data_IF_037244492761
#
_entry.id   IF_037244492761
#
_cell.length_a   1.000
_cell.length_b   1.000
_cell.length_c   1.000
_cell.angle_alpha   90.00
_cell.angle_beta   90.00
_cell.angle_gamma   90.00
#
_symmetry.space_group_name_H-M   'P 1'
#
loop_
_entity.id
_entity.type
_entity.pdbx_description
1 polymer ?
#
# COMPACT_ATOMS: atom_id res chain seq x y z
N UNK A 1 -11.49 -19.37 -13.41
CA UNK A 1 -11.04 -19.84 -12.05
C UNK A 1 -12.02 -19.17 -10.91
N UNK A 2 -12.39 -20.15 -9.84
CA UNK A 2 -13.19 -19.19 -8.87
C UNK A 2 -12.60 -18.91 -7.74
N UNK A 3 -12.84 -17.80 -6.93
CA UNK A 3 -12.03 -17.33 -5.88
C UNK A 3 -13.15 -16.77 -4.57
N UNK A 4 -12.89 -17.09 -3.13
CA UNK A 4 -13.23 -16.27 -2.34
C UNK A 4 -12.38 -15.03 -2.39
N UNK A 5 -13.51 -13.91 -1.91
CA UNK A 5 -13.31 -12.53 -2.10
C UNK A 5 -12.80 -12.06 -0.97
N UNK A 6 -11.15 -11.81 -0.42
CA UNK A 6 -11.36 -12.03 1.08
C UNK A 6 -10.80 -10.76 1.47
N UNK A 7 -9.26 -10.55 1.13
CA UNK A 7 -8.95 -9.01 2.26
C UNK A 7 -9.01 -8.25 1.11
N UNK A 8 -8.89 -6.88 1.21
CA UNK A 8 -8.76 -5.82 0.22
C UNK A 8 -7.75 -4.65 0.87
N UNK A 9 -7.29 -3.85 0.47
CA UNK A 9 -6.91 -2.41 1.32
C UNK A 9 -6.69 -1.34 -0.06
N UNK A 10 -6.21 0.33 0.12
CA UNK A 10 -5.93 1.35 -0.44
C UNK A 10 -4.59 1.59 0.01
N UNK A 11 -3.50 1.61 -0.42
CA UNK A 11 -1.88 1.53 -0.30
C UNK A 11 -1.62 2.78 -0.82
N UNK A 12 -0.76 3.86 -0.39
CA UNK A 12 -0.13 5.05 -0.57
C UNK A 12 1.20 4.97 -0.06
N UNK A 13 1.69 6.00 -0.25
CA UNK A 13 3.31 6.62 0.31
C UNK A 13 2.68 7.15 1.82
N UNK A 14 4.28 6.57 2.82
CA UNK A 14 4.24 7.24 3.90
C UNK A 14 5.34 8.37 3.83
N UNK A 15 5.78 9.86 4.46
CA UNK A 15 6.23 10.51 4.87
C UNK A 15 6.70 10.70 6.36
N UNK A 16 7.62 11.79 6.86
CA UNK A 16 7.63 12.38 8.00
C UNK A 16 7.78 13.31 7.88
N UNK A 17 6.16 13.95 8.76
CA UNK A 17 5.85 15.61 8.17
C UNK A 17 6.92 16.44 8.80
N UNK A 18 7.95 15.97 10.02
CA UNK A 18 9.23 16.94 10.40
C UNK A 18 10.22 16.94 9.59
N UNK A 19 10.02 16.49 8.21
CA UNK A 19 11.06 16.21 7.50
C UNK A 19 10.53 16.87 6.07
N UNK A 20 9.45 17.09 5.88
CA UNK A 20 9.21 17.78 4.46
C UNK A 20 9.50 19.16 4.58
N UNK A 21 9.94 18.86 2.87
CA UNK A 21 10.71 20.18 2.25
C UNK A 21 9.71 21.46 1.92
N UNK A 22 10.26 22.53 1.85
CA UNK A 22 9.48 23.70 1.53
C UNK A 22 8.68 23.41 0.38
N UNK A 23 7.44 23.60 0.49
CA UNK A 23 6.45 24.04 -0.79
C UNK A 23 5.76 22.81 -0.86
N UNK A 24 5.87 21.82 0.07
CA UNK A 24 4.85 20.52 0.47
C UNK A 24 4.28 20.83 1.52
N UNK A 25 2.79 19.74 1.49
CA UNK A 25 1.96 19.92 2.33
C UNK A 25 0.96 18.92 2.61
N UNK A 26 0.02 18.79 3.59
CA UNK A 26 -1.00 18.02 3.60
C UNK A 26 -2.42 18.21 2.48
N UNK A 27 -1.57 19.13 2.10
CA UNK A 27 -3.12 19.64 1.03
C UNK A 27 -2.59 19.28 -0.65
N UNK A 28 -1.45 19.22 -0.62
CA UNK A 28 -1.02 18.93 -2.32
C UNK A 28 -0.24 17.46 -2.46
N UNK A 29 -0.66 16.81 -1.82
CA UNK A 29 0.22 15.18 -1.19
C UNK A 29 -0.41 14.74 -3.39
N UNK A 30 1.15 14.42 -3.08
CA UNK A 30 0.97 13.56 -5.06
C UNK A 30 2.13 12.51 -4.64
N UNK A 31 1.29 11.08 -5.96
CA UNK A 31 2.40 10.32 -6.09
C UNK A 31 3.61 10.78 -6.62
N UNK A 32 3.10 12.07 -6.98
CA UNK A 32 4.64 12.64 -7.95
C UNK A 32 5.69 13.39 -7.10
N UNK A 33 5.24 13.34 -5.55
CA UNK A 33 6.79 13.23 -4.65
C UNK A 33 7.41 12.44 -4.48
N UNK A 34 6.89 11.21 -4.44
CA UNK A 34 8.17 10.32 -4.69
C UNK A 34 9.70 9.86 -6.09
N UNK A 35 8.96 11.21 -7.05
CA UNK A 35 10.05 11.17 -7.96
C UNK A 35 10.41 13.30 -8.29
N UNK A 36 9.99 14.13 -7.11
CA UNK A 36 10.35 15.26 -7.10
C UNK A 36 12.04 15.17 -6.60
N UNK A 37 12.96 16.21 -7.09
CA UNK A 37 13.97 16.18 -6.79
C UNK A 37 14.09 16.80 -5.35
N UNK A 38 13.12 17.45 -4.04
CA UNK A 38 13.14 17.91 -3.57
C UNK A 38 13.38 16.51 -2.52
N UNK A 39 13.43 15.21 -3.06
CA UNK A 39 13.20 14.08 -1.96
C UNK A 39 14.17 13.28 -2.75
N UNK A 40 15.34 13.50 -3.36
CA UNK A 40 16.16 12.70 -4.00
C UNK A 40 17.28 12.31 -2.86
N UNK A 41 17.70 10.92 -2.91
CA UNK A 41 18.84 10.05 -2.47
C UNK A 41 17.92 10.36 -0.55
N UNK A 42 16.65 10.16 -0.81
CA UNK A 42 15.37 9.74 0.62
C UNK A 42 14.27 8.98 0.40
N UNK A 43 14.17 8.89 -0.97
CA UNK A 43 13.06 7.96 -1.25
C UNK A 43 13.32 6.81 -1.47
N UNK A 44 12.66 5.65 -1.28
CA UNK A 44 12.30 4.73 -1.20
C UNK A 44 10.84 4.21 -2.03
N UNK A 45 11.51 2.72 -2.65
CA UNK A 45 10.11 2.13 -3.28
C UNK A 45 10.22 0.64 -3.07
N UNK A 46 8.89 0.26 -3.80
CA UNK A 46 9.19 -1.24 -3.56
C UNK A 46 9.60 -2.05 -4.84
N UNK A 47 10.45 -3.47 -4.64
CA UNK A 47 11.45 -3.79 -5.72
C UNK A 47 10.32 -5.01 -6.15
N UNK A 48 9.17 -5.37 -6.30
CA UNK A 48 8.53 -6.58 -6.78
C UNK A 48 8.19 -5.46 -8.14
N UNK A 49 8.12 -5.90 -9.30
CA UNK A 49 7.35 -5.39 -10.37
C UNK A 49 6.01 -5.45 -10.32
N UNK A 50 5.43 -6.48 -9.82
CA UNK A 50 3.52 -6.38 -10.10
C UNK A 50 3.18 -5.50 -9.08
N UNK A 51 4.12 -4.73 -8.01
CA UNK A 51 3.39 -3.50 -7.19
C UNK A 51 4.35 -2.78 -7.27
N UNK A 52 5.69 -2.50 -7.39
CA UNK A 52 6.46 -1.51 -7.25
C UNK A 52 5.85 -0.53 -8.70
N UNK A 53 6.01 -0.92 -9.99
CA UNK A 53 5.38 -0.81 -11.11
C UNK A 53 4.11 0.12 -10.82
N UNK A 54 2.93 -0.26 -10.53
CA UNK A 54 1.92 1.04 -10.29
C UNK A 54 2.49 2.30 -9.60
N UNK A 55 3.04 1.81 -8.42
CA UNK A 55 3.18 2.78 -7.80
C UNK A 55 4.32 3.66 -8.46
N UNK A 56 5.16 3.61 -9.48
CA UNK A 56 5.84 4.12 -10.12
C UNK A 56 5.73 5.06 -10.86
N UNK A 57 4.42 4.09 -12.08
CA UNK A 57 3.64 4.59 -12.83
C UNK A 57 2.60 5.85 -12.64
N UNK A 58 2.04 5.76 -11.10
CA UNK A 58 1.73 7.26 -10.57
C UNK A 58 2.26 8.22 -10.05
N UNK A 59 3.43 7.92 -9.89
CA UNK A 59 4.53 9.12 -9.40
C UNK A 59 5.22 9.52 -10.67
N UNK A 60 5.36 8.40 -11.74
CA UNK A 60 5.90 9.00 -12.79
C UNK A 60 4.10 10.19 -13.80
N UNK A 61 3.16 9.86 -13.62
CA UNK A 61 2.17 10.22 -14.00
C UNK A 61 1.71 11.44 -13.43
N UNK A 62 1.54 11.44 -12.05
CA UNK A 62 2.04 12.55 -11.16
C UNK A 62 2.78 13.65 -11.00
N UNK A 63 3.81 13.70 -11.60
CA UNK A 63 5.07 14.19 -11.74
C UNK A 63 5.02 14.53 -12.92
N UNK A 64 3.96 14.66 -13.80
CA UNK A 64 3.67 14.79 -14.78
C UNK A 64 4.92 14.87 -16.25
N UNK A 65 5.63 13.25 -15.57
CA UNK A 65 6.68 13.11 -16.94
C UNK A 65 6.32 12.01 -18.03
N UNK A 66 5.13 11.50 -17.79
CA UNK A 66 4.15 10.73 -18.75
C UNK A 66 2.92 10.91 -18.54
N UNK A 67 1.83 9.69 -19.14
CA UNK A 67 0.76 9.58 -19.27
C UNK A 67 0.42 8.30 -19.42
N UNK A 68 -0.48 7.79 -18.92
CA UNK A 68 -0.44 6.05 -19.26
C UNK A 68 -2.38 6.06 -19.43
N UNK A 69 -2.22 4.94 -20.68
CA UNK A 69 -3.69 4.81 -20.52
C UNK A 69 -4.44 3.91 -19.68
N UNK A 70 -3.88 3.12 -19.31
CA UNK A 70 -4.45 1.85 -18.30
C UNK A 70 -3.38 1.86 -17.40
N UNK A 71 -2.89 2.31 -16.20
CA UNK A 71 -1.94 2.14 -15.47
C UNK A 71 -2.20 0.61 -14.87
N UNK A 72 -3.20 0.07 -14.81
CA UNK A 72 -3.36 -1.93 -14.25
C UNK A 72 -3.32 -2.42 -15.86
N UNK A 73 -2.85 -1.47 -16.62
CA UNK A 73 -2.49 -2.79 -17.75
C UNK A 73 -2.00 -2.30 -18.75
N UNK A 74 -0.41 -1.81 -18.63
CA UNK A 74 0.08 -0.72 -19.67
C UNK A 74 1.08 -1.80 -20.78
N UNK A 75 0.81 -1.29 -22.02
CA UNK A 75 1.08 -1.66 -23.06
C UNK A 75 2.78 -1.38 -22.89
N UNK A 76 3.46 -2.34 -24.02
CA UNK A 76 5.06 -2.98 -24.18
C UNK A 76 5.85 -1.00 -24.35
N UNK A 77 5.20 -0.01 -25.08
CA UNK A 77 5.27 1.26 -25.21
C UNK A 77 5.65 1.88 -24.00
N UNK A 78 3.99 2.09 -23.17
CA UNK A 78 4.24 2.35 -21.58
C UNK A 78 5.02 1.87 -21.04
N UNK A 79 5.13 0.77 -20.72
CA UNK A 79 6.12 0.29 -19.75
C UNK A 79 7.67 0.37 -19.80
N UNK A 80 8.23 0.82 -21.37
CA UNK A 80 9.25 1.38 -21.99
C UNK A 80 9.56 2.53 -21.93
N UNK A 81 8.45 3.15 -21.53
CA UNK A 81 8.76 5.10 -20.97
C UNK A 81 8.82 4.76 -19.47
N UNK A 82 8.07 4.23 -18.90
CA UNK A 82 8.17 3.88 -17.59
C UNK A 82 9.52 3.78 -17.15
N UNK A 83 9.95 2.71 -17.61
CA UNK A 83 11.71 1.65 -17.32
C UNK A 83 12.36 3.11 -17.42
N UNK A 84 12.17 3.54 -18.79
CA UNK A 84 13.42 4.48 -19.23
C UNK A 84 13.49 5.77 -18.22
N UNK A 85 12.65 6.19 -17.75
CA UNK A 85 12.03 7.38 -16.68
C UNK A 85 12.97 6.64 -15.47
N UNK A 86 12.53 5.98 -15.17
CA UNK A 86 12.93 5.14 -13.79
C UNK A 86 14.53 4.55 -13.71
N UNK A 87 14.86 4.00 -14.60
CA UNK A 87 16.66 4.20 -15.04
C UNK A 87 17.44 5.73 -14.79
N UNK A 88 16.43 6.34 -15.76
CA UNK A 88 17.35 7.74 -15.64
C UNK A 88 17.11 8.48 -14.33
N UNK A 89 16.05 8.69 -13.48
CA UNK A 89 16.26 8.42 -12.27
C UNK A 89 17.09 7.94 -11.08
N UNK A 90 16.88 6.68 -11.41
CA UNK A 90 18.09 5.65 -10.49
C UNK A 90 19.67 6.47 -10.59
N UNK A 91 19.91 6.07 -11.93
CA UNK A 91 21.00 6.86 -12.37
C UNK A 91 21.71 8.32 -11.58
N UNK A 92 20.24 9.04 -11.87
CA UNK A 92 20.68 10.60 -10.79
C UNK A 92 20.76 10.33 -9.66
N UNK A 93 20.52 8.95 -8.91
CA UNK A 93 20.58 8.65 -7.34
C UNK A 93 19.75 9.42 -7.00
N UNK A 94 18.32 9.53 -7.61
CA UNK A 94 17.10 9.60 -6.76
C UNK A 94 16.50 8.77 -5.60
N UNK A 95 16.66 7.54 -6.24
CA UNK A 95 16.24 6.28 -4.88
C UNK A 95 17.54 5.92 -3.96
N UNK A 96 17.46 6.11 -2.60
CA UNK A 96 17.75 5.54 -1.59
C UNK A 96 18.21 4.13 -1.54
N UNK A 97 16.76 3.63 -1.55
CA UNK A 97 16.45 2.04 -1.14
C UNK A 97 15.48 1.00 -1.93
N UNK A 98 15.56 -0.10 -2.05
CA UNK A 98 14.26 -0.59 -2.70
C UNK A 98 13.78 -1.65 -1.25
N UNK A 99 12.66 -1.98 -0.80
CA UNK A 99 12.14 -2.78 0.04
C UNK A 99 11.97 -4.00 -0.96
N UNK A 100 11.54 -5.45 0.03
CA UNK A 100 10.98 -6.26 -0.69
C UNK A 100 9.61 -7.18 -0.23
N UNK A 101 9.65 -6.45 1.65
CA UNK A 101 8.46 -6.90 2.38
C UNK A 101 8.49 -5.85 3.81
N UNK A 102 7.63 -6.32 4.18
CA UNK A 102 7.07 -4.97 5.80
C UNK A 102 7.73 -4.61 6.33
N UNK A 103 8.84 -5.74 6.39
CA UNK A 103 10.24 -5.63 7.83
C UNK A 103 11.04 -4.74 7.17
N UNK A 104 11.45 -5.11 6.12
CA UNK A 104 12.54 -3.98 5.25
C UNK A 104 11.63 -2.83 5.02
N UNK A 105 10.37 -2.61 4.73
CA UNK A 105 10.28 -1.16 4.41
C UNK A 105 9.95 -0.52 5.50
N UNK A 106 9.75 -1.21 7.06
CA UNK A 106 9.85 -0.46 8.29
C UNK A 106 11.06 -0.03 8.69
N UNK A 107 12.11 -1.37 8.55
CA UNK A 107 13.31 -0.92 8.96
C UNK A 107 13.89 0.69 8.01
N UNK A 108 13.68 0.31 6.73
CA UNK A 108 14.40 2.13 5.61
C UNK A 108 13.33 3.04 6.51
N UNK A 109 12.08 2.84 6.71
CA UNK A 109 11.72 4.04 7.40
C UNK A 109 11.84 4.29 8.87
N UNK A 110 11.99 3.50 9.75
CA UNK A 110 12.91 3.90 10.69
C UNK A 110 14.46 4.53 10.45
N UNK A 111 15.30 3.81 9.62
CA UNK A 111 16.65 4.89 9.13
C UNK A 111 16.71 6.27 9.05
N UNK A 112 17.31 7.33 9.39
CA UNK A 112 17.30 8.69 9.87
C UNK A 112 17.72 8.83 8.03
N UNK A 113 17.77 7.83 6.68
CA UNK A 113 18.03 8.42 5.41
C UNK A 113 16.88 8.16 4.41
N UNK A 114 15.84 7.81 5.01
CA UNK A 114 14.14 7.83 3.95
C UNK A 114 13.32 8.38 4.84
N UNK A 115 12.76 9.31 4.30
CA UNK A 115 11.59 10.51 4.71
C UNK A 115 10.73 9.97 3.90
N UNK A 116 10.38 9.66 2.75
CA UNK A 116 9.39 9.23 2.04
C UNK A 116 9.53 7.54 0.92
N UNK A 117 8.62 6.79 1.09
CA UNK A 117 8.36 5.57 0.61
C UNK A 117 7.01 5.19 0.42
N UNK A 118 6.62 4.23 -1.00
CA UNK A 118 5.70 3.23 -0.79
C UNK A 118 5.57 2.59 0.44
N UNK A 119 4.34 2.18 0.82
CA UNK A 119 4.55 1.26 1.96
C UNK A 119 3.24 0.51 1.82
N UNK A 120 3.17 -0.90 2.86
CA UNK A 120 1.96 -1.48 3.17
C UNK A 120 1.56 -0.88 4.48
N UNK A 121 0.53 -0.82 5.07
CA UNK A 121 0.17 -0.75 6.25
C UNK A 121 0.16 -1.39 7.78
N UNK A 122 0.87 -2.44 7.14
CA UNK A 122 1.29 -3.34 8.61
C UNK A 122 2.39 -2.83 8.84
N UNK A 123 3.01 -1.75 8.36
CA UNK A 123 4.61 -1.16 8.47
C UNK A 123 4.12 -0.07 9.11
N UNK A 124 2.78 0.05 9.16
CA UNK A 124 2.81 1.71 9.76
C UNK A 124 2.85 1.34 11.64
N UNK A 125 2.28 0.33 11.99
CA UNK A 125 2.05 -0.42 12.92
C UNK A 125 3.62 -0.08 13.78
N UNK A 126 4.46 -0.57 13.27
CA UNK A 126 5.87 -0.95 13.65
C UNK A 126 6.40 0.59 13.37
N UNK A 127 5.78 1.77 12.96
CA UNK A 127 6.66 2.99 12.89
C UNK A 127 5.78 3.82 14.05
N UNK A 128 4.24 2.96 14.60
CA UNK A 128 3.78 4.03 15.61
C UNK A 128 4.49 3.81 16.94
N UNK A 129 4.81 2.42 17.05
CA UNK A 129 5.47 1.92 18.14
C UNK A 129 6.93 1.83 18.24
N UNK A 130 7.37 2.73 17.19
CA UNK A 130 8.99 2.99 17.17
C UNK A 130 8.76 4.66 18.00
N UNK A 131 7.40 4.98 17.78
CA UNK A 131 7.22 6.65 18.01
C UNK A 131 7.69 7.68 16.88
N UNK A 132 7.70 7.37 15.90
CA UNK A 132 8.06 7.47 14.39
C UNK A 132 6.94 8.32 14.53
N UNK A 133 7.23 9.57 14.11
CA UNK A 133 5.90 10.09 13.58
C UNK A 133 6.10 9.95 11.44
N UNK A 134 4.89 9.83 11.83
CA UNK A 134 4.76 9.77 10.00
C UNK A 134 3.27 10.41 9.65
N UNK A 135 3.23 10.35 8.32
CA UNK A 135 1.79 10.43 7.80
C UNK A 135 1.67 9.70 6.43
N UNK A 136 0.32 8.89 6.82
CA UNK A 136 0.19 8.27 5.33
C UNK A 136 -0.48 9.38 4.21
N UNK A 137 0.07 9.47 2.92
CA UNK A 137 -0.61 10.21 2.23
C UNK A 137 -1.65 10.03 2.30
N UNK A 138 -2.87 10.71 1.14
CA UNK A 138 -3.57 11.12 0.48
C UNK A 138 -3.50 11.56 -1.23
N UNK A 139 -3.34 10.78 -2.10
CA UNK A 139 -2.93 11.68 -2.69
C UNK A 139 -3.64 12.33 -4.01
N UNK A 140 -3.98 13.25 -4.41
CA UNK A 140 -4.93 13.71 -5.29
C UNK A 140 -5.17 13.12 -6.41
N UNK A 141 -4.21 12.33 -7.02
CA UNK A 141 -4.36 11.25 -7.69
C UNK A 141 -5.44 9.94 -7.30
N UNK A 142 -5.42 9.56 -6.45
CA UNK A 142 -6.17 8.27 -5.64
C UNK A 142 -5.25 7.35 -5.31
N UNK A 143 -5.61 6.28 -4.22
CA UNK A 143 -4.68 5.17 -4.03
C UNK A 143 -4.79 4.00 -4.72
N UNK A 144 -3.50 3.40 -4.76
CA UNK A 144 -3.81 1.96 -5.34
C UNK A 144 -4.30 0.97 -4.17
N UNK A 145 -4.88 0.64 -5.18
CA UNK A 145 -5.92 -0.75 -4.25
C UNK A 145 -5.56 -2.21 -4.76
N UNK A 146 -5.35 -2.89 -4.05
CA UNK A 146 -5.63 -4.12 -4.07
C UNK A 146 -6.90 -5.29 -3.54
N UNK A 147 -6.84 -6.31 -4.02
CA UNK A 147 -8.10 -7.41 -3.90
C UNK A 147 -7.52 -8.57 -3.84
N UNK A 148 -7.58 -9.10 -2.58
CA UNK A 148 -6.92 -10.75 -2.53
C UNK A 148 -7.99 -11.65 -2.20
N UNK A 149 -8.00 -12.76 -2.87
CA UNK A 149 -8.86 -13.90 -2.07
C UNK A 149 -7.90 -15.88 -1.96
N UNK A 150 -8.92 -16.35 -1.65
CA UNK A 150 -8.90 -17.33 -1.89
C UNK A 150 -9.20 -18.81 -2.88
N UNK A 151 -8.25 -19.55 -3.65
CA UNK A 151 -8.84 -20.37 -4.15
C UNK A 151 -8.68 -21.67 -4.01
N UNK A 152 -9.67 -22.66 -4.31
CA UNK A 152 -9.49 -23.64 -4.05
C UNK A 152 -8.73 -24.33 -4.89
N UNK A 153 -7.60 -25.41 -5.02
CA UNK A 153 -6.86 -26.23 -5.93
C UNK A 153 -7.65 -27.14 -6.58
N UNK A 154 -7.95 -27.53 -8.07
CA UNK A 154 -8.66 -28.12 -8.65
C UNK A 154 -8.28 -29.91 -8.16
N UNK A 155 -7.21 -29.94 -7.63
CA UNK A 155 -6.77 -31.55 -6.53
C UNK A 155 -6.97 -31.61 -5.32
N UNK A 156 -7.71 -30.84 -5.03
CA UNK A 156 -8.09 -30.94 -3.20
C UNK A 156 -9.22 -31.75 -3.30
N UNK A 157 -9.12 -32.78 -2.70
CA UNK A 157 -10.24 -33.79 -2.63
C UNK A 157 -10.45 -34.42 -1.24
N UNK A 158 -11.23 -35.17 -0.99
CA UNK A 158 -11.75 -35.92 0.55
C UNK A 158 -11.38 -35.07 1.67
N UNK A 159 -10.65 -35.63 2.90
CA UNK A 159 -10.62 -34.27 3.97
C UNK A 159 -9.89 -33.86 3.74
N UNK A 160 -9.00 -33.53 3.02
CA UNK A 160 -8.20 -31.91 2.46
C UNK A 160 -9.26 -30.99 1.80
N UNK A 161 -10.06 -31.17 1.30
CA UNK A 161 -10.77 -30.47 0.29
C UNK A 161 -11.82 -30.00 1.33
N UNK A 162 -12.70 -30.46 2.35
CA UNK A 162 -13.53 -30.23 3.76
C UNK A 162 -12.57 -29.76 4.33
N UNK A 163 -10.95 -29.68 4.57
CA UNK A 163 -10.44 -29.10 5.23
C UNK A 163 -10.08 -27.14 4.87
N UNK A 164 -10.20 -27.31 3.60
CA UNK A 164 -10.15 -26.34 2.98
C UNK A 164 -11.50 -25.47 2.67
N UNK A 165 -12.61 -26.26 2.66
CA UNK A 165 -13.95 -25.63 2.95
C UNK A 165 -14.04 -24.87 4.44
N UNK A 166 -13.58 -25.65 5.59
CA UNK A 166 -13.46 -24.98 7.13
C UNK A 166 -12.85 -24.03 7.33
N UNK A 167 -11.66 -23.96 6.57
CA UNK A 167 -10.66 -23.40 6.39
C UNK A 167 -11.45 -21.40 5.89
N UNK A 168 -12.08 -21.41 4.49
CA UNK A 168 -12.75 -21.08 4.40
C UNK A 168 -13.74 -19.95 4.63
N UNK A 169 -14.67 -21.12 5.81
CA UNK A 169 -15.93 -20.55 6.32
C UNK A 169 -15.20 -20.30 7.46
N UNK A 170 -14.38 -20.01 7.99
CA UNK A 170 -13.91 -18.97 9.25
C UNK A 170 -12.76 -18.16 8.76
N UNK A 171 -12.52 -17.89 7.77
CA UNK A 171 -11.99 -16.65 7.28
C UNK A 171 -13.70 -15.95 7.21
N UNK A 172 -14.24 -16.08 6.91
CA UNK A 172 -15.93 -15.40 6.76
C UNK A 172 -16.65 -15.35 8.16
N UNK A 173 -15.76 -16.08 9.27
CA UNK A 173 -16.60 -16.19 10.47
C UNK A 173 -16.91 -14.49 11.11
N UNK A 174 -16.34 -13.20 10.90
CA UNK A 174 -15.92 -11.98 10.99
C UNK A 174 -14.99 -11.96 12.16
N UNK A 175 -14.37 -12.60 12.89
CA UNK A 175 -13.11 -12.61 13.86
C UNK A 175 -11.95 -12.26 12.59
N UNK A 176 -11.71 -13.17 12.31
CA UNK A 176 -10.53 -13.08 11.13
C UNK A 176 -10.76 -11.54 10.29
N UNK A 177 -11.68 -10.74 10.17
CA UNK A 177 -11.82 -9.36 9.55
C UNK A 177 -11.57 -8.00 10.10
N UNK A 178 -11.71 -8.95 12.09
CA UNK A 178 -11.61 -7.49 12.91
C UNK A 178 -10.14 -7.39 13.29
N UNK A 179 -9.44 -8.72 13.06
CA UNK A 179 -8.21 -8.90 13.40
C UNK A 179 -7.83 -8.05 11.92
N UNK A 180 -8.13 -8.13 10.60
CA UNK A 180 -7.20 -7.24 9.56
C UNK A 180 -7.34 -5.90 9.48
N UNK A 181 -9.03 -5.43 10.25
CA UNK A 181 -9.32 -4.17 10.33
C UNK A 181 -8.08 -3.07 11.71
N UNK A 182 -7.38 -4.07 12.51
CA UNK A 182 -6.69 -3.80 13.69
C UNK A 182 -5.39 -3.65 13.08
N UNK A 183 -5.30 -4.18 11.38
CA UNK A 183 -4.03 -3.73 10.35
C UNK A 183 -3.57 -2.67 9.35
N UNK A 184 -5.10 -2.28 9.49
CA UNK A 184 -5.65 -1.60 8.20
C UNK A 184 -5.92 -1.92 7.14
N UNK A 185 -6.48 -2.98 7.10
CA UNK A 185 -7.20 -4.08 5.84
C UNK A 185 -8.52 -3.79 6.02
N UNK A 186 -9.13 -4.24 5.05
CA UNK A 186 -10.89 -4.69 5.13
C UNK A 186 -11.04 -6.17 4.22
N UNK A 187 -12.08 -6.73 5.13
CA UNK A 187 -12.55 -8.08 4.36
C UNK A 187 -13.52 -7.56 3.84
N UNK A 188 -13.75 -8.69 2.66
CA UNK A 188 -15.31 -9.23 1.80
C UNK A 188 -16.65 -8.95 2.81
N UNK A 189 -16.52 -9.31 3.76
CA UNK A 189 -17.82 -8.73 4.55
C UNK A 189 -17.69 -8.56 5.87
N UNK A 190 -17.83 -6.68 5.78
CA UNK A 190 -17.59 -6.31 6.88
C UNK A 190 -18.82 -6.18 7.67
N UNK A 191 -20.09 -6.72 7.16
CA UNK A 191 -21.01 -6.64 7.98
C UNK A 191 -20.77 -7.88 9.11
N UNK A 192 -20.01 -8.64 8.74
CA UNK A 192 -19.95 -10.00 10.23
C UNK A 192 -18.38 -9.71 10.79
N UNK A 193 -17.55 -8.62 10.05
CA UNK A 193 -16.79 -8.29 11.05
C UNK A 193 -17.27 -7.07 12.23
N UNK A 194 -18.20 -6.71 12.06
CA UNK A 194 -18.40 -5.46 12.96
C UNK A 194 -19.01 -6.15 14.08
N UNK A 195 -19.35 -7.11 14.12
CA UNK A 195 -19.70 -8.22 15.39
C UNK A 195 -18.49 -8.42 16.09
N UNK A 196 -17.53 -7.84 16.06
CA UNK A 196 -16.04 -8.36 16.52
C UNK A 196 -15.63 -7.00 16.49
N UNK A 197 -16.24 -6.10 16.55
CA UNK A 197 -15.22 -4.88 16.29
C UNK A 197 -15.76 -4.18 17.99
N UNK A 198 -15.23 -3.41 18.93
CA UNK A 198 -15.86 -2.35 19.72
C UNK A 198 -16.24 -1.15 18.35
N UNK A 199 -17.45 -1.01 19.06
CA UNK A 199 -17.94 0.59 18.28
C UNK A 199 -16.84 1.67 17.96
N UNK A 200 -15.67 1.82 18.89
CA UNK A 200 -14.70 2.65 18.85
C UNK A 200 -13.73 2.34 17.50
N UNK A 201 -13.35 0.99 17.66
CA UNK A 201 -12.78 0.33 16.67
C UNK A 201 -13.75 0.35 15.59
N UNK A 202 -14.77 0.21 15.44
CA UNK A 202 -15.55 0.66 13.75
C UNK A 202 -15.42 1.93 13.57
N UNK A 203 -15.79 2.56 14.66
CA UNK A 203 -15.82 4.70 14.49
C UNK A 203 -14.48 4.88 13.82
N UNK A 204 -13.63 4.40 14.39
CA UNK A 204 -11.95 4.47 13.64
C UNK A 204 -11.68 4.15 12.23
N UNK A 205 -11.75 2.69 12.00
CA UNK A 205 -11.85 1.56 10.95
C UNK A 205 -12.35 1.81 9.95
N UNK A 206 -13.41 2.07 10.13
CA UNK A 206 -14.60 2.08 9.14
C UNK A 206 -15.35 3.59 8.38
N UNK A 207 -15.70 4.10 9.85
CA UNK A 207 -16.64 5.29 10.04
C UNK A 207 -15.16 6.89 9.46
N UNK A 208 -13.97 6.55 10.09
CA UNK A 208 -12.91 7.46 9.50
C UNK A 208 -13.35 8.33 10.83
N UNK A 209 -14.00 8.36 12.24
CA UNK A 209 -13.84 8.96 12.61
C UNK A 209 -12.55 9.00 14.13
N UNK A 210 -12.55 10.17 14.55
CA UNK A 210 -11.55 10.32 15.64
C UNK A 210 -11.60 9.44 16.64
N UNK A 211 -10.62 8.76 17.16
CA UNK A 211 -10.13 7.33 17.86
C UNK A 211 -10.55 7.95 19.76
N UNK A 212 -12.12 7.30 20.36
CA UNK A 212 -12.41 8.47 21.47
C UNK A 212 -11.91 7.63 22.90
N UNK A 213 -10.95 6.17 22.36
CA UNK A 213 -10.38 5.44 23.36
C UNK A 213 -9.28 4.82 22.59
N UNK A 214 -8.18 4.91 23.65
CA UNK A 214 -6.79 4.04 22.89
C UNK A 214 -7.19 2.13 22.32
N UNK A 215 -6.88 2.40 21.05
CA UNK A 215 -7.00 1.15 20.40
C UNK A 215 -6.15 0.24 20.18
N UNK A 216 -6.50 -1.03 20.21
CA UNK A 216 -5.61 -2.01 19.84
C UNK A 216 -5.24 -2.56 18.72
N UNK A 217 -3.99 -2.88 18.30
CA UNK A 217 -3.48 -3.74 17.02
C UNK A 217 -3.51 -5.35 17.03
N UNK A 218 -3.61 -5.39 16.10
CA UNK A 218 -3.91 -6.94 15.47
C UNK A 218 -3.37 -8.46 16.52
N UNK A 219 -2.41 -7.57 17.57
CA UNK A 219 -1.23 -8.62 18.34
C UNK A 219 -2.14 -8.15 19.97
N UNK A 220 -3.17 -7.23 19.79
CA UNK A 220 -3.93 -7.09 21.31
C UNK A 220 -3.42 -5.93 22.10
N UNK A 221 -1.85 -5.04 21.70
CA UNK A 221 -1.25 -3.91 21.83
C UNK A 221 -1.90 -2.86 21.98
N UNK A 222 -1.68 -1.52 22.35
CA UNK A 222 -1.93 -0.11 22.18
C UNK A 222 -1.16 0.01 20.49
N UNK A 223 -2.31 0.63 20.19
CA UNK A 223 -1.48 0.81 18.78
C UNK A 223 -2.08 2.40 18.28
N UNK A 224 -3.41 3.18 18.07
CA UNK A 224 -4.18 4.11 18.28
C UNK A 224 -4.63 4.67 19.23
N UNK A 225 -3.85 6.12 19.20
CA UNK A 225 -4.10 6.99 20.59
C UNK A 225 -5.80 8.10 20.47
N UNK A 226 -5.75 8.51 21.71
CA UNK A 226 -7.11 8.96 21.65
C UNK A 226 -7.01 10.79 20.96
N UNK A 227 -7.98 10.34 20.10
CA UNK A 227 -8.52 11.84 18.98
C UNK A 227 -7.25 11.35 17.60
N UNK A 228 -6.68 10.25 17.76
CA UNK A 228 -6.26 9.80 16.29
C UNK A 228 -7.35 9.71 15.05
N UNK A 229 -7.12 10.66 13.91
CA UNK A 229 -7.93 10.02 12.84
C UNK A 229 -7.21 9.38 11.72
N UNK A 230 -7.92 8.45 11.35
CA UNK A 230 -7.43 7.89 10.17
C UNK A 230 -7.04 8.52 8.71
N UNK A 231 -5.83 8.69 8.37
CA UNK A 231 -5.38 9.24 6.93
C UNK A 231 -6.61 8.69 6.22
N UNK A 232 -6.90 9.66 4.83
CA UNK A 232 -7.28 9.28 3.92
C UNK A 232 -9.32 9.07 5.05
N UNK A 233 -9.29 8.97 6.11
CA UNK A 233 -10.70 8.95 6.69
C UNK A 233 -11.96 7.44 6.46
N UNK A 234 -12.92 7.86 6.45
CA UNK A 234 -13.50 6.73 6.21
C UNK A 234 -12.98 5.41 5.70
N UNK A 235 -13.59 3.93 5.48
CA UNK A 235 -13.64 2.83 4.68
C UNK A 235 -14.35 3.76 2.70
N UNK A 236 -15.31 3.97 2.70
CA UNK A 236 -16.19 4.66 1.67
C UNK A 236 -15.06 6.12 0.69
N UNK A 237 -14.92 6.75 1.63
CA UNK A 237 -13.79 7.79 1.09
C UNK A 237 -12.60 7.20 0.76
N UNK A 238 -11.88 6.42 1.15
CA UNK A 238 -10.67 5.85 0.78
C UNK A 238 -10.99 4.66 -0.15
N UNK A 239 -12.16 3.84 -0.23
CA UNK A 239 -12.47 3.53 -1.38
C UNK A 239 -13.04 4.00 -2.39
N UNK A 240 -13.59 5.22 -2.61
CA UNK A 240 -14.28 6.17 -3.13
C UNK A 240 -13.02 6.72 -3.63
N UNK A 241 -11.83 7.02 -3.53
CA UNK A 241 -10.53 7.25 -4.09
C UNK A 241 -9.70 6.90 -4.40
N UNK A 242 -9.81 6.12 -5.22
CA UNK A 242 -8.59 4.73 -6.05
C UNK A 242 -8.80 5.66 -7.40
N UNK A 243 -7.02 5.27 -7.56
CA UNK A 243 -6.04 5.57 -8.52
C UNK A 243 -6.66 4.16 -9.90
N UNK A 244 -6.18 3.25 -9.28
CA UNK A 244 -5.97 2.20 -9.85
C UNK A 244 -5.96 0.75 -8.80
N UNK A 245 -6.43 -0.57 -9.51
CA UNK A 245 -6.27 -1.35 -8.84
C UNK A 245 -5.15 -2.49 -9.32
N UNK A 246 -4.34 -3.22 -8.46
CA UNK A 246 -3.58 -4.35 -8.69
C UNK A 246 -4.17 -4.99 -9.78
N UNK A 247 -3.46 -5.58 -11.07
CA UNK A 247 -3.91 -6.12 -12.04
C UNK A 247 -2.22 -7.25 -12.31
N UNK A 248 -2.61 -8.17 -12.75
CA UNK A 248 -1.55 -8.82 -13.49
C UNK A 248 -1.74 -8.18 -15.10
N UNK A 249 -0.38 -7.50 -15.13
CA UNK A 249 -0.78 -7.22 -16.73
C UNK A 249 -0.66 -8.23 -17.51
N UNK A 250 -1.05 -7.60 -19.48
CA UNK A 250 -0.56 -9.05 -19.97
C UNK A 250 0.47 -8.96 -20.41
N UNK A 251 1.20 -8.15 -20.41
CA UNK A 251 2.38 -7.82 -20.45
C UNK A 251 3.74 -7.99 -19.68
N UNK A 252 3.14 -8.73 -18.61
CA UNK A 252 3.39 -8.54 -16.81
C UNK A 252 5.32 -9.26 -17.09
N UNK A 253 5.48 -10.26 -18.14
CA UNK A 253 6.99 -10.64 -18.41
C UNK A 253 7.64 -9.64 -19.04
N UNK A 254 7.21 -8.96 -19.53
CA UNK A 254 8.30 -7.48 -20.14
C UNK A 254 8.54 -6.41 -19.14
N UNK A 255 7.21 -6.40 -18.20
CA UNK A 255 7.91 -5.56 -17.12
C UNK A 255 8.46 -6.18 -16.34
N UNK A 256 8.67 -7.23 -16.03
CA UNK A 256 9.36 -7.80 -14.94
C UNK A 256 10.70 -7.46 -15.38
N UNK A 257 11.11 -8.46 -17.02
CA UNK A 257 11.96 -7.43 -17.39
C UNK A 257 12.59 -6.25 -18.05
N UNK A 258 12.18 -5.58 -17.72
CA UNK A 258 12.26 -3.85 -17.86
C UNK A 258 12.34 -2.98 -16.49
N UNK A 259 11.18 -3.38 -15.56
CA UNK A 259 11.87 -3.34 -14.02
C UNK A 259 13.28 -3.71 -14.05
N UNK A 260 13.43 -5.16 -13.77
CA UNK A 260 14.90 -5.55 -13.44
C UNK A 260 16.14 -4.49 -14.38
N UNK A 261 15.94 -4.23 -15.77
CA UNK A 261 16.80 -2.77 -15.64
C UNK A 261 16.70 -1.81 -14.86
N UNK A 262 15.90 -1.17 -14.91
CA UNK A 262 15.58 -0.18 -13.34
C UNK A 262 16.40 -0.62 -12.18
N UNK A 263 16.09 -1.42 -11.89
CA UNK A 263 16.72 -2.36 -10.41
C UNK A 263 18.27 -2.18 -10.36
N UNK A 264 18.91 -2.91 -11.76
CA UNK A 264 20.24 -3.09 -11.74
C UNK A 264 20.96 -1.17 -12.21
N UNK A 265 20.46 -0.24 -12.51
CA UNK A 265 20.83 0.87 -13.14
C UNK A 265 21.45 1.12 -11.40
N UNK A 266 22.81 1.63 -11.48
CA UNK A 266 23.66 2.19 -10.71
C UNK A 266 23.86 4.08 -10.72
N UNK A 267 23.50 4.45 -9.85
CA UNK A 267 24.29 5.98 -9.68
C UNK A 267 25.46 6.48 -10.37
N UNK A 268 25.35 7.43 -11.31
CA UNK A 268 26.51 7.87 -12.06
C UNK A 268 27.33 8.90 -10.68
#
# INVERSE_FOLDING_TARGET
MSMLPLTHNADSFAYRPERLPDGFSHGNESWGWLLDPAWRARTALQSDAAIGALDAALAVQGAGLAQFKDIGNMSIEEIDVLADILVRKQKEGHFAAFWSDDEEAAQLMLSPSIDIQSLWSPTLMRLHRAGVKYRLAVPREGYRAWFGGLSLSRHAQGPVLDAAYAYLNWWLSGWPGAVMARQGYYIGNPARTRDHLSSAEWDYWYAGLPAREELPGSDGLPLIDIGDVRDGGSYEQRMGHIAVWNSVMDEHNYLVRRWGDFMRARSV
#
